data_IF_025909263050
#
_entry.id   IF_025909263050
#
_cell.length_a   1.000
_cell.length_b   1.000
_cell.length_c   1.000
_cell.angle_alpha   90.00
_cell.angle_beta   90.00
_cell.angle_gamma   90.00
#
_symmetry.space_group_name_H-M   'P 1'
#
loop_
_entity.id
_entity.type
_entity.pdbx_description
1 polymer ?
#
# COMPACT_ATOMS: atom_id res chain seq x y z
N UNK A 1 18.11 -2.57 -26.47
CA UNK A 1 16.50 -2.30 -26.71
C UNK A 1 15.99 -3.38 -27.95
N UNK A 2 15.17 -3.59 -28.54
CA UNK A 2 14.31 -4.33 -29.51
C UNK A 2 14.46 -3.38 -30.24
N UNK A 3 14.85 -4.18 -31.54
CA UNK A 3 14.93 -3.73 -32.71
C UNK A 3 14.23 -3.78 -34.06
N UNK A 4 13.14 -4.28 -33.54
CA UNK A 4 11.97 -4.57 -34.13
C UNK A 4 11.39 -5.79 -34.81
N UNK A 5 11.08 -6.35 -35.80
CA UNK A 5 10.66 -7.54 -36.31
C UNK A 5 11.33 -8.15 -37.19
N UNK A 6 12.16 -8.93 -37.57
CA UNK A 6 12.19 -9.80 -38.31
C UNK A 6 12.09 -9.99 -39.54
N UNK A 7 12.76 -9.52 -40.69
CA UNK A 7 12.04 -9.35 -41.89
C UNK A 7 11.01 -10.95 -42.60
N UNK A 8 12.01 -11.87 -42.04
CA UNK A 8 11.92 -13.43 -42.64
C UNK A 8 11.41 -14.08 -41.58
N UNK A 9 10.89 -13.28 -40.27
CA UNK A 9 10.64 -14.41 -39.16
C UNK A 9 8.97 -14.44 -39.48
N UNK A 10 8.73 -15.43 -38.63
CA UNK A 10 7.02 -15.91 -38.41
C UNK A 10 5.89 -14.75 -38.25
N UNK A 11 6.28 -13.62 -37.34
CA UNK A 11 5.47 -12.26 -37.20
C UNK A 11 5.21 -11.80 -38.13
N UNK A 12 6.46 -11.19 -39.62
CA UNK A 12 6.48 -10.59 -40.68
C UNK A 12 5.60 -11.18 -41.70
N UNK A 13 5.61 -12.66 -41.65
CA UNK A 13 4.77 -13.76 -42.11
C UNK A 13 3.25 -13.87 -41.84
N UNK A 14 2.98 -14.01 -40.72
CA UNK A 14 1.68 -13.90 -40.07
C UNK A 14 0.98 -12.64 -39.96
N UNK A 15 1.33 -11.34 -39.60
CA UNK A 15 0.94 -10.60 -39.73
C UNK A 15 1.03 -8.92 -40.73
N UNK A 16 0.44 -8.19 -41.04
CA UNK A 16 0.99 -7.06 -41.61
C UNK A 16 1.94 -6.51 -41.27
N UNK A 17 3.05 -6.03 -42.25
CA UNK A 17 3.94 -5.19 -41.51
C UNK A 17 4.32 -3.61 -42.25
N UNK A 18 4.93 -3.02 -41.34
CA UNK A 18 5.55 -1.73 -42.43
C UNK A 18 6.81 -0.96 -41.69
N UNK A 19 7.87 -0.68 -42.30
CA UNK A 19 9.10 -0.12 -42.12
C UNK A 19 8.72 1.51 -41.11
N UNK A 20 9.03 1.83 -40.47
CA UNK A 20 8.87 3.11 -39.64
C UNK A 20 10.34 3.64 -39.18
N UNK A 21 10.42 4.94 -39.39
CA UNK A 21 11.55 5.75 -39.22
C UNK A 21 11.48 6.32 -37.51
N UNK A 22 12.95 5.99 -36.63
CA UNK A 22 12.76 6.10 -35.54
C UNK A 22 13.70 7.66 -35.38
N UNK A 23 13.64 8.39 -34.35
CA UNK A 23 14.50 9.41 -33.99
C UNK A 23 15.63 9.27 -33.93
N UNK A 24 16.66 10.33 -34.32
CA UNK A 24 17.66 10.16 -34.00
C UNK A 24 18.33 10.09 -32.16
N UNK A 25 19.41 9.07 -32.23
CA UNK A 25 19.56 9.07 -30.29
C UNK A 25 19.36 7.59 -29.93
N UNK A 26 18.97 7.16 -29.26
CA UNK A 26 19.37 6.33 -28.40
C UNK A 26 19.05 5.00 -29.25
N UNK A 27 18.20 5.01 -30.32
CA UNK A 27 18.05 3.71 -30.91
C UNK A 27 17.50 4.62 -33.02
N UNK A 28 18.32 5.13 -33.66
CA UNK A 28 17.72 5.50 -34.48
C UNK A 28 17.87 4.74 -35.57
N UNK A 29 17.32 5.00 -36.72
CA UNK A 29 17.21 4.25 -37.76
C UNK A 29 16.09 3.75 -38.30
N UNK A 30 15.49 2.68 -39.19
CA UNK A 30 14.73 2.25 -39.66
C UNK A 30 13.92 0.89 -38.87
N UNK A 31 12.91 0.40 -38.39
CA UNK A 31 13.11 -0.93 -38.03
C UNK A 31 11.77 -1.17 -38.46
N UNK A 32 11.53 -3.03 -39.30
CA UNK A 32 9.99 -3.34 -39.38
C UNK A 32 9.22 -3.33 -37.88
N UNK A 33 8.14 -3.22 -38.39
CA UNK A 33 6.79 -3.44 -37.08
C UNK A 33 5.73 -4.04 -37.56
N UNK A 34 5.21 -4.65 -36.67
CA UNK A 34 3.58 -5.18 -36.99
C UNK A 34 2.54 -3.47 -37.45
N UNK A 35 1.94 -3.49 -38.72
CA UNK A 35 1.16 -2.55 -39.25
C UNK A 35 0.26 -1.93 -37.89
N UNK A 36 -0.07 -0.74 -37.93
CA UNK A 36 -1.02 -0.20 -37.24
C UNK A 36 -2.44 -1.24 -36.77
N UNK A 37 -2.66 -1.34 -38.44
CA UNK A 37 -3.95 -2.26 -38.72
C UNK A 37 -4.22 -3.38 -38.04
N UNK A 38 -3.03 -3.94 -37.58
CA UNK A 38 -3.01 -5.59 -37.19
C UNK A 38 -2.39 -5.90 -35.74
N UNK A 39 -1.96 -4.92 -35.50
CA UNK A 39 -1.67 -4.52 -33.75
C UNK A 39 -3.07 -5.08 -33.08
N UNK A 40 -4.31 -5.11 -33.07
CA UNK A 40 -5.18 -5.47 -32.39
C UNK A 40 -5.31 -7.13 -32.65
N UNK A 41 -5.00 -7.78 -33.56
CA UNK A 41 -5.42 -8.97 -34.05
C UNK A 41 -3.67 -9.70 -32.98
N UNK A 42 -2.30 -8.98 -33.08
CA UNK A 42 -1.22 -9.59 -32.83
C UNK A 42 -1.39 -9.47 -31.45
N UNK A 43 -2.24 -8.19 -30.20
CA UNK A 43 -2.07 -8.35 -29.39
C UNK A 43 -3.18 -9.32 -28.78
N UNK A 44 -3.97 -9.79 -29.38
CA UNK A 44 -5.57 -10.50 -29.04
C UNK A 44 -4.43 -12.21 -29.44
N UNK A 45 -4.03 -12.48 -30.43
CA UNK A 45 -3.51 -13.26 -30.61
C UNK A 45 -2.20 -14.03 -29.38
N UNK A 46 -1.50 -13.00 -29.13
CA UNK A 46 -0.42 -13.41 -28.55
C UNK A 46 -0.99 -13.82 -26.81
N UNK A 47 -1.85 -12.13 -26.18
CA UNK A 47 -2.51 -13.05 -24.99
C UNK A 47 -3.32 -14.26 -24.68
N UNK A 48 -3.89 -14.53 -25.86
CA UNK A 48 -4.79 -15.48 -25.99
C UNK A 48 -3.63 -16.52 -25.82
N UNK A 49 -2.94 -16.84 -26.55
CA UNK A 49 -1.95 -17.60 -26.12
C UNK A 49 -1.19 -17.68 -25.20
N UNK A 50 -0.67 -16.73 -24.27
CA UNK A 50 -0.30 -16.65 -23.06
C UNK A 50 -1.21 -17.22 -22.10
N UNK A 51 -2.52 -16.47 -22.00
CA UNK A 51 -3.81 -17.02 -21.03
C UNK A 51 -4.15 -18.70 -21.12
N UNK A 52 -3.66 -19.30 -22.54
CA UNK A 52 -4.66 -20.92 -22.51
C UNK A 52 -3.20 -21.72 -22.39
N UNK A 53 -2.29 -21.36 -22.17
CA UNK A 53 -1.27 -21.78 -21.56
C UNK A 53 -0.61 -21.39 -19.66
N UNK A 54 -1.98 -20.68 -18.87
CA UNK A 54 -1.81 -20.71 -17.44
C UNK A 54 -0.82 -19.27 -17.26
N UNK A 55 -0.56 -18.38 -17.78
CA UNK A 55 0.35 -16.99 -17.77
C UNK A 55 -1.12 -15.89 -17.11
N UNK A 56 -0.70 -15.57 -15.95
CA UNK A 56 -1.67 -15.23 -14.85
C UNK A 56 -2.03 -13.61 -15.08
N UNK A 57 -0.60 -13.11 -15.78
CA UNK A 57 -0.43 -11.42 -15.55
C UNK A 57 0.72 -11.59 -16.51
N UNK A 58 1.19 -9.96 -17.13
CA UNK A 58 2.33 -9.40 -18.24
C UNK A 58 2.86 -8.55 -17.62
N UNK A 59 3.89 -7.82 -17.74
CA UNK A 59 4.68 -6.67 -18.03
C UNK A 59 4.63 -6.53 -19.46
N UNK A 60 3.99 -5.39 -19.85
CA UNK A 60 4.88 -4.60 -21.21
C UNK A 60 5.51 -3.45 -20.71
N UNK A 61 7.34 -3.52 -21.35
CA UNK A 61 8.05 -2.48 -21.45
C UNK A 61 8.44 -2.28 -22.76
N UNK A 62 8.95 -1.12 -22.29
CA UNK A 62 9.38 -0.04 -23.77
C UNK A 62 8.34 0.52 -24.21
N UNK A 63 7.32 0.75 -23.63
CA UNK A 63 5.69 1.45 -24.08
C UNK A 63 5.88 2.63 -25.00
N UNK A 64 6.70 3.73 -24.34
CA UNK A 64 7.53 5.07 -24.96
C UNK A 64 8.05 4.91 -26.04
N UNK A 65 8.95 3.76 -26.75
CA UNK A 65 8.90 3.72 -28.22
C UNK A 65 7.77 4.17 -29.42
N UNK A 66 6.54 4.17 -28.68
CA UNK A 66 5.80 4.29 -30.06
C UNK A 66 5.84 6.51 -29.78
N UNK A 67 6.35 7.13 -29.13
CA UNK A 67 6.57 8.14 -29.18
C UNK A 67 8.04 8.91 -29.75
N UNK A 68 8.61 7.57 -30.07
CA UNK A 68 10.22 7.67 -30.86
C UNK A 68 10.26 7.79 -31.89
N UNK A 69 8.99 7.17 -32.63
CA UNK A 69 8.62 7.02 -33.97
C UNK A 69 9.18 8.60 -34.48
N UNK A 70 9.74 9.03 -35.47
CA UNK A 70 9.93 10.36 -36.32
C UNK A 70 8.97 11.44 -37.05
N UNK A 71 8.32 9.83 -38.26
CA UNK A 71 7.34 10.47 -38.58
C UNK A 71 5.87 10.17 -38.52
N UNK A 72 5.47 12.07 -38.46
CA UNK A 72 4.44 11.85 -37.38
C UNK A 72 3.32 11.94 -37.60
N UNK A 73 2.69 11.22 -39.04
CA UNK A 73 1.46 10.89 -39.26
C UNK A 73 1.69 8.89 -38.89
N UNK A 74 3.05 8.73 -38.63
CA UNK A 74 3.07 7.35 -37.96
C UNK A 74 3.21 7.42 -36.79
N UNK A 75 4.06 8.45 -36.16
CA UNK A 75 3.39 8.28 -34.40
C UNK A 75 2.03 8.35 -34.17
N UNK A 76 1.16 9.03 -35.14
CA UNK A 76 -0.04 9.64 -34.66
C UNK A 76 -0.73 8.35 -34.60
N UNK A 77 -0.39 7.40 -35.50
CA UNK A 77 -1.65 6.27 -36.21
C UNK A 77 -1.09 5.14 -35.67
N UNK A 78 0.13 5.20 -34.92
CA UNK A 78 0.78 3.68 -34.31
C UNK A 78 0.31 4.35 -32.77
N UNK A 79 0.33 5.12 -32.02
CA UNK A 79 0.35 5.17 -31.12
C UNK A 79 -0.89 5.09 -30.20
N UNK A 80 -2.10 5.68 -30.88
CA UNK A 80 -3.36 5.66 -30.30
C UNK A 80 -3.93 3.85 -30.79
N UNK A 81 -3.74 3.43 -31.81
CA UNK A 81 -3.80 1.97 -32.11
C UNK A 81 -3.37 0.50 -31.41
N UNK A 82 -1.88 0.69 -31.06
CA UNK A 82 -1.22 0.38 -30.49
C UNK A 82 -1.46 0.34 -28.83
N UNK A 83 -1.98 1.44 -28.27
CA UNK A 83 -2.54 1.84 -26.91
C UNK A 83 -3.49 1.20 -26.44
N UNK A 84 -4.66 0.99 -27.62
CA UNK A 84 -6.18 0.84 -27.30
C UNK A 84 -5.85 -0.58 -27.56
N UNK A 85 -4.98 -1.18 -28.33
CA UNK A 85 -5.20 -2.77 -28.84
C UNK A 85 -4.58 -3.46 -27.74
N UNK A 86 -3.33 -3.22 -26.92
CA UNK A 86 -3.06 -2.97 -25.58
C UNK A 86 -3.74 -3.50 -24.44
N UNK A 87 -4.39 -2.22 -24.11
CA UNK A 87 -5.47 -1.99 -23.35
C UNK A 87 -6.70 -3.23 -23.44
N UNK A 88 -6.99 -3.42 -24.17
CA UNK A 88 -8.05 -3.88 -24.55
C UNK A 88 -7.73 -5.40 -24.29
N UNK A 89 -6.96 -5.95 -25.00
CA UNK A 89 -6.17 -7.47 -25.36
C UNK A 89 -5.93 -7.54 -23.49
N UNK A 90 -5.46 -6.45 -22.74
CA UNK A 90 -4.84 -6.96 -21.13
C UNK A 90 -6.20 -6.66 -20.35
N UNK A 91 -7.57 -6.61 -20.53
CA UNK A 91 -8.22 -6.25 -20.09
C UNK A 91 -8.93 -7.82 -20.33
N UNK A 92 -9.33 -7.93 -21.45
CA UNK A 92 -9.60 -9.42 -21.90
C UNK A 92 -9.29 -10.79 -21.20
N UNK A 93 -7.92 -10.70 -21.82
CA UNK A 93 -7.45 -12.12 -21.06
C UNK A 93 -6.49 -11.90 -19.89
N UNK A 94 -6.39 -10.80 -19.21
CA UNK A 94 -5.57 -10.82 -17.64
C UNK A 94 -6.23 -9.91 -16.86
N UNK A 95 -7.70 -9.34 -16.89
CA UNK A 95 -8.39 -8.71 -16.06
C UNK A 95 -8.02 -8.23 -15.68
N UNK A 96 -6.92 -7.27 -15.93
CA UNK A 96 -6.48 -5.74 -15.54
C UNK A 96 -4.77 -6.47 -14.95
N UNK A 97 -4.43 -7.37 -14.57
CA UNK A 97 -2.96 -7.54 -14.53
C UNK A 97 -2.30 -8.03 -15.52
N UNK A 98 -2.25 -6.38 -15.91
CA UNK A 98 -1.10 -5.85 -16.68
C UNK A 98 -0.01 -4.85 -16.54
N UNK A 99 1.21 -4.41 -16.25
CA UNK A 99 2.01 -3.76 -15.97
C UNK A 99 2.19 -2.50 -17.44
N UNK A 100 2.26 -1.75 -17.31
CA UNK A 100 2.22 -0.49 -18.08
C UNK A 100 3.87 -0.44 -17.82
N UNK A 101 4.99 -0.22 -18.41
CA UNK A 101 6.23 -0.08 -18.04
C UNK A 101 6.34 0.91 -19.01
N UNK A 102 7.57 1.81 -18.73
CA UNK A 102 8.17 3.12 -19.87
C UNK A 102 6.97 3.56 -20.22
N UNK A 103 6.18 4.33 -19.87
CA UNK A 103 4.83 4.57 -20.19
C UNK A 103 4.90 6.27 -19.87
N UNK A 104 5.24 6.83 -19.19
CA UNK A 104 5.29 8.29 -18.89
C UNK A 104 5.17 9.26 -19.99
N UNK A 105 5.36 9.22 -21.56
CA UNK A 105 5.21 9.80 -22.32
C UNK A 105 4.02 10.68 -22.19
N UNK A 106 4.17 12.17 -22.83
CA UNK A 106 3.15 12.89 -22.69
C UNK A 106 1.72 11.91 -23.64
N UNK A 107 2.04 11.25 -24.30
CA UNK A 107 0.82 10.85 -25.73
C UNK A 107 0.31 9.85 -24.89
N UNK A 108 0.99 8.61 -24.20
CA UNK A 108 0.24 7.58 -23.41
C UNK A 108 -0.18 8.25 -22.28
N UNK A 109 0.12 9.26 -21.55
CA UNK A 109 -0.60 9.67 -20.51
C UNK A 109 -2.06 10.52 -20.71
N UNK A 110 -2.05 11.24 -21.97
CA UNK A 110 -3.07 11.66 -22.39
C UNK A 110 -4.18 10.93 -22.47
N UNK A 111 -3.34 9.55 -23.58
CA UNK A 111 -4.43 8.71 -24.00
C UNK A 111 -5.10 7.74 -23.45
N UNK A 112 -4.24 7.13 -22.24
CA UNK A 112 -4.41 6.01 -21.90
C UNK A 112 -4.41 6.23 -20.19
N UNK A 113 -3.50 7.30 -19.74
CA UNK A 113 -3.90 7.46 -18.40
C UNK A 113 -4.53 8.25 -17.68
N UNK A 114 -5.00 9.19 -18.40
CA UNK A 114 -5.35 10.50 -17.90
C UNK A 114 -6.93 10.13 -17.94
N UNK A 115 -7.64 9.73 -18.81
CA UNK A 115 -9.81 9.29 -19.19
C UNK A 115 -9.61 8.65 -18.14
N UNK A 116 -10.54 8.90 -16.92
CA UNK A 116 -11.33 8.39 -15.82
C UNK A 116 -12.78 6.98 -16.67
N UNK A 117 -12.61 7.09 -17.41
CA UNK A 117 -13.76 6.52 -18.32
C UNK A 117 -13.20 4.82 -19.02
N UNK A 118 -12.20 4.76 -18.49
CA UNK A 118 -11.26 3.43 -18.15
C UNK A 118 -10.89 2.68 -17.28
N UNK A 119 -10.85 1.36 -16.94
CA UNK A 119 -10.31 0.43 -16.12
C UNK A 119 -8.59 1.40 -15.59
N UNK A 120 -8.59 1.40 -14.47
CA UNK A 120 -7.17 1.43 -13.88
C UNK A 120 -6.29 1.11 -14.17
N UNK A 121 -4.88 1.51 -14.71
CA UNK A 121 -3.61 0.78 -15.13
C UNK A 121 -2.81 0.77 -14.02
N UNK A 122 -2.12 -0.36 -14.09
CA UNK A 122 -0.97 -0.66 -13.37
C UNK A 122 0.15 0.07 -14.35
N UNK A 123 0.53 1.37 -13.60
CA UNK A 123 1.85 1.82 -13.96
C UNK A 123 3.14 2.02 -13.28
N UNK A 124 3.85 1.35 -14.23
CA UNK A 124 5.52 1.78 -13.78
C UNK A 124 5.95 3.24 -13.26
N UNK A 125 6.18 3.49 -12.25
CA UNK A 125 6.24 5.22 -11.81
C UNK A 125 7.65 5.65 -11.12
N UNK A 126 8.38 4.63 -11.57
CA UNK A 126 9.96 5.33 -10.88
C UNK A 126 10.98 4.33 -12.66
N UNK A 127 11.82 4.99 -12.97
CA UNK A 127 13.18 4.03 -13.50
C UNK A 127 12.88 2.81 -12.77
N UNK A 128 13.86 1.87 -13.35
CA UNK A 128 14.07 0.34 -12.58
C UNK A 128 14.75 0.69 -11.41
N UNK A 129 14.16 -0.71 -10.55
CA UNK A 129 15.08 -1.15 -9.08
C UNK A 129 16.71 -1.67 -9.60
N UNK A 130 17.26 -0.99 -9.12
CA UNK A 130 19.09 -1.18 -9.51
C UNK A 130 19.50 -1.87 -8.17
N UNK A 131 20.11 -3.49 -7.47
CA UNK A 131 19.86 -4.03 -6.04
C UNK A 131 20.95 -3.47 -6.25
N UNK A 132 22.28 -3.64 -7.26
CA UNK A 132 23.46 -3.57 -7.38
C UNK A 132 24.05 -1.88 -6.95
N UNK A 133 23.47 -1.00 -6.97
CA UNK A 133 23.76 0.55 -6.78
C UNK A 133 23.23 1.24 -5.77
N UNK A 134 24.13 1.24 -4.44
CA UNK A 134 23.96 1.78 -2.91
C UNK A 134 22.64 3.17 -3.37
N UNK A 135 23.46 3.84 -4.14
CA UNK A 135 23.04 5.41 -4.22
C UNK A 135 21.75 5.12 -4.78
N UNK A 136 21.27 4.32 -5.79
CA UNK A 136 20.12 4.56 -6.31
C UNK A 136 18.97 4.19 -5.30
N UNK A 137 18.79 3.04 -4.52
CA UNK A 137 18.14 2.71 -3.20
C UNK A 137 17.09 4.38 -2.58
N UNK A 138 17.64 5.62 -2.09
CA UNK A 138 17.16 6.76 -1.22
C UNK A 138 16.45 6.90 -2.95
N UNK A 139 16.92 7.37 -3.98
CA UNK A 139 16.98 7.45 -4.89
C UNK A 139 15.49 7.29 -5.61
N UNK A 140 15.26 5.95 -5.94
CA UNK A 140 13.69 5.40 -6.75
C UNK A 140 12.80 5.56 -5.20
N UNK A 141 13.27 5.81 -3.81
CA UNK A 141 12.04 5.88 -3.12
C UNK A 141 11.02 7.26 -3.40
N UNK A 142 12.51 7.94 -3.11
CA UNK A 142 12.16 9.67 -3.71
C UNK A 142 11.49 9.90 -5.06
N UNK A 143 12.03 9.53 -5.88
CA UNK A 143 11.24 9.81 -7.20
C UNK A 143 9.76 8.74 -7.28
N UNK A 144 9.65 8.10 -6.77
CA UNK A 144 8.21 7.26 -6.70
C UNK A 144 7.74 8.46 -5.68
N UNK A 145 8.05 8.79 -5.03
CA UNK A 145 6.81 9.88 -4.16
C UNK A 145 6.38 10.74 -4.59
N UNK A 146 7.77 11.41 -5.43
CA UNK A 146 7.49 13.11 -5.97
C UNK A 146 6.70 12.50 -7.19
N UNK A 147 6.88 11.29 -8.34
CA UNK A 147 5.71 11.69 -9.40
C UNK A 147 4.80 10.99 -9.19
N UNK A 148 4.33 10.41 -7.65
CA UNK A 148 2.83 9.77 -7.30
C UNK A 148 2.46 11.28 -7.05
N UNK A 149 3.12 12.76 -6.63
CA UNK A 149 1.98 13.92 -6.96
C UNK A 149 1.13 13.96 -8.27
N UNK A 150 1.56 13.58 -9.65
CA UNK A 150 0.95 13.50 -10.43
C UNK A 150 0.13 12.21 -10.68
N UNK A 151 1.12 11.28 -10.58
CA UNK A 151 0.07 10.25 -11.13
C UNK A 151 -1.27 9.57 -10.23
N UNK A 152 -0.87 10.54 -9.27
CA UNK A 152 -2.70 10.08 -8.02
C UNK A 152 -3.65 10.47 -8.89
N UNK A 153 -3.69 12.19 -9.78
CA UNK A 153 -4.45 12.75 -10.14
C UNK A 153 -4.92 11.68 -11.56
N UNK A 154 -3.93 10.83 -12.07
CA UNK A 154 -3.74 9.86 -13.41
C UNK A 154 -5.11 8.64 -12.97
N UNK A 155 -5.52 8.24 -13.74
CA UNK A 155 -6.52 6.60 -14.09
C UNK A 155 -5.35 5.73 -13.65
N UNK A 156 -4.72 5.86 -12.97
CA UNK A 156 -3.42 4.36 -12.73
C UNK A 156 -3.22 4.27 -10.89
N UNK A 157 -2.81 3.06 -10.96
CA UNK A 157 -2.66 2.31 -10.16
C UNK A 157 -0.56 2.73 -9.97
N UNK A 158 -0.37 3.26 -9.95
CA UNK A 158 1.17 3.81 -9.21
C UNK A 158 1.90 2.85 -8.64
N UNK A 159 2.93 1.88 -9.66
CA UNK A 159 3.53 0.67 -8.91
C UNK A 159 5.15 1.09 -9.24
N UNK A 160 5.19 0.84 -7.67
CA UNK A 160 6.75 1.21 -6.89
C UNK A 160 7.76 0.60 -7.51
N UNK A 161 7.74 -0.55 -8.37
CA UNK A 161 8.78 -1.68 -8.92
C UNK A 161 8.70 -2.60 -7.43
N UNK A 162 9.42 -4.16 -8.27
CA UNK A 162 10.33 -4.65 -7.50
C UNK A 162 10.99 -4.03 -6.50
N UNK A 163 11.27 -5.00 -5.79
CA UNK A 163 12.25 -5.51 -4.54
C UNK A 163 13.21 -6.58 -3.99
N UNK A 164 14.12 -6.61 -3.40
CA UNK A 164 14.42 -7.77 -3.19
C UNK A 164 14.49 -7.71 -1.32
N UNK A 165 13.62 -8.78 -0.87
CA UNK A 165 13.60 -8.91 0.66
C UNK A 165 14.58 -9.94 1.34
N UNK A 166 15.75 -9.92 0.80
CA UNK A 166 16.87 -10.88 1.51
C UNK A 166 17.72 -9.77 0.94
N UNK A 167 18.32 -8.33 1.08
CA UNK A 167 18.82 -7.26 0.79
C UNK A 167 18.75 -6.54 2.29
N UNK A 168 20.51 -6.08 2.34
CA UNK A 168 20.45 -4.40 3.16
C UNK A 168 19.54 -3.53 3.05
N UNK A 169 19.19 -3.02 2.25
CA UNK A 169 17.86 -2.20 1.95
C UNK A 169 16.58 -2.77 1.93
N UNK A 170 16.27 -4.22 2.37
CA UNK A 170 14.89 -5.03 2.18
C UNK A 170 13.82 -3.94 2.86
N UNK A 171 13.94 -3.78 3.89
CA UNK A 171 13.23 -2.95 4.98
C UNK A 171 12.54 -1.67 5.16
N UNK A 172 13.91 -1.02 4.44
CA UNK A 172 13.66 0.19 3.89
C UNK A 172 12.58 0.67 2.46
N UNK A 173 12.77 -0.55 1.50
CA UNK A 173 12.01 -0.48 0.82
C UNK A 173 11.06 -1.32 0.66
N UNK A 174 10.44 -2.34 1.62
CA UNK A 174 9.16 -2.99 1.74
C UNK A 174 8.41 -1.95 2.85
N UNK A 175 8.78 -0.97 3.75
CA UNK A 175 7.65 0.37 4.32
C UNK A 175 7.45 1.02 3.40
N UNK A 176 8.23 1.48 2.19
CA UNK A 176 7.65 2.34 1.08
C UNK A 176 6.92 1.62 0.11
N UNK A 177 6.95 0.39 -0.03
CA UNK A 177 5.85 -0.50 -0.90
C UNK A 177 4.60 -0.33 -0.53
N UNK A 178 4.43 -0.36 0.86
CA UNK A 178 3.49 -0.73 2.01
C UNK A 178 2.70 0.50 2.27
N UNK A 179 3.62 1.84 2.05
CA UNK A 179 2.99 2.87 2.27
C UNK A 179 1.93 3.57 0.67
N UNK A 180 3.17 3.34 -0.54
CA UNK A 180 2.64 3.59 -1.65
C UNK A 180 1.35 3.07 -2.12
N UNK A 181 0.41 2.33 -1.10
CA UNK A 181 -0.85 2.00 -1.79
C UNK A 181 -0.97 1.21 -3.35
N UNK A 182 0.49 0.92 -3.48
CA UNK A 182 0.42 0.08 -4.96
C UNK A 182 0.38 -1.31 -4.72
N UNK A 183 1.26 -2.09 -5.78
CA UNK A 183 1.51 -3.73 -5.65
C UNK A 183 2.33 -3.67 -4.91
N UNK A 184 2.84 -4.98 -4.31
CA UNK A 184 4.27 -5.25 -3.94
C UNK A 184 4.16 -6.54 -4.69
N UNK A 185 5.84 -7.13 -4.99
CA UNK A 185 6.39 -8.12 -5.36
C UNK A 185 7.64 -8.13 -5.30
N UNK A 186 8.47 -8.81 -5.33
CA UNK A 186 9.94 -9.17 -4.52
C UNK A 186 10.36 -10.04 -5.72
N UNK A 187 12.01 -9.89 -5.95
CA UNK A 187 12.85 -10.54 -7.05
C UNK A 187 13.54 -11.21 -6.31
N UNK A 188 13.67 -11.62 -5.12
CA UNK A 188 14.56 -12.64 -4.77
C UNK A 188 14.79 -13.51 -5.46
N UNK A 189 16.13 -14.51 -5.64
CA UNK A 189 16.23 -16.08 -6.12
C UNK A 189 15.14 -16.53 -4.99
N UNK A 190 14.55 -17.79 -5.69
CA UNK A 190 13.43 -19.01 -5.25
C UNK A 190 14.18 -19.09 -3.75
N UNK A 191 13.50 -19.51 -2.87
CA UNK A 191 13.97 -19.76 -1.42
C UNK A 191 14.72 -19.35 -0.52
N UNK A 192 15.20 -17.83 -1.14
CA UNK A 192 16.08 -17.05 -0.41
C UNK A 192 14.75 -15.96 -0.14
N UNK A 193 13.91 -15.94 0.48
CA UNK A 193 13.33 -14.74 1.21
C UNK A 193 13.61 -14.59 2.30
N UNK A 194 13.36 -13.61 2.82
CA UNK A 194 12.75 -12.88 4.10
C UNK A 194 11.10 -12.94 4.80
N UNK A 195 11.09 -13.98 5.25
CA UNK A 195 9.49 -14.50 5.19
C UNK A 195 8.62 -13.43 6.77
N UNK A 196 10.05 -13.03 7.80
CA UNK A 196 9.45 -12.00 8.70
C UNK A 196 9.12 -11.06 8.14
N UNK A 197 9.81 -9.98 7.30
CA UNK A 197 9.62 -8.77 6.45
C UNK A 197 8.60 -9.30 6.01
N UNK A 198 8.44 -10.14 4.91
CA UNK A 198 7.12 -10.61 4.14
C UNK A 198 5.62 -10.51 4.93
N UNK A 199 6.07 -11.39 6.15
CA UNK A 199 4.89 -11.16 7.22
C UNK A 199 4.51 -9.70 7.80
N UNK A 200 5.26 -8.65 7.51
CA UNK A 200 5.05 -7.59 8.12
C UNK A 200 3.80 -6.82 7.59
N UNK A 201 4.19 -7.26 6.03
CA UNK A 201 3.81 -5.98 4.55
C UNK A 201 2.61 -7.00 4.25
N UNK A 202 2.01 -8.56 4.79
CA UNK A 202 0.91 -9.58 4.45
C UNK A 202 0.08 -9.62 5.40
N UNK A 203 -1.04 -10.83 4.91
CA UNK A 203 -1.66 -11.06 6.51
C UNK A 203 -2.57 -12.19 5.99
N UNK A 204 -2.22 -13.56 6.57
CA UNK A 204 -3.58 -14.50 6.10
C UNK A 204 -4.92 -14.06 5.96
N UNK A 205 -6.13 -14.29 5.23
CA UNK A 205 -7.58 -14.50 5.52
C UNK A 205 -7.94 -15.76 5.77
N UNK A 206 -8.92 -16.10 6.46
CA UNK A 206 -9.85 -16.86 7.20
C UNK A 206 -9.71 -18.23 5.99
N UNK A 207 -9.84 -17.76 4.99
CA UNK A 207 -9.54 -18.79 3.68
C UNK A 207 -8.28 -19.54 4.11
N UNK A 208 -7.29 -18.78 3.94
CA UNK A 208 -5.66 -19.25 4.13
C UNK A 208 -5.35 -18.54 2.66
N UNK A 209 -5.91 -17.70 2.34
CA UNK A 209 -5.16 -16.65 0.95
C UNK A 209 -4.40 -15.71 1.82
N UNK A 210 -3.31 -15.24 1.27
CA UNK A 210 -2.40 -14.55 1.78
C UNK A 210 -2.42 -13.02 0.82
N UNK A 211 -2.84 -11.68 1.66
CA UNK A 211 -3.21 -10.61 1.00
C UNK A 211 -2.33 -9.63 1.50
N UNK A 212 -2.11 -8.77 0.97
CA UNK A 212 -1.60 -7.17 1.17
C UNK A 212 -2.19 -6.22 1.62
N UNK A 213 -1.77 -5.56 2.84
CA UNK A 213 -2.89 -4.83 3.51
C UNK A 213 -2.70 -3.25 3.30
N UNK A 214 -2.97 -3.08 1.58
CA UNK A 214 -2.89 -2.08 0.73
C UNK A 214 -4.04 -0.70 1.39
N UNK A 215 -3.44 0.68 1.86
CA UNK A 215 -4.12 1.94 2.01
C UNK A 215 -4.86 1.79 0.86
N UNK A 216 -6.06 2.91 1.25
CA UNK A 216 -7.22 3.03 0.40
C UNK A 216 -6.61 4.58 -0.49
N UNK A 217 -5.64 5.34 -0.55
CA UNK A 217 -4.83 6.14 -1.21
C UNK A 217 -3.77 5.88 -1.59
N UNK A 218 -3.01 6.85 -2.68
CA UNK A 218 -1.88 6.54 -3.12
C UNK A 218 -1.15 6.60 -2.07
N UNK A 219 0.11 6.83 -1.94
CA UNK A 219 0.80 7.36 -1.21
C UNK A 219 1.93 8.45 -1.95
N UNK A 220 2.25 9.49 -1.47
CA UNK A 220 3.04 10.88 -2.08
C UNK A 220 3.94 11.60 -1.06
N UNK A 221 4.72 11.93 -1.07
CA UNK A 221 5.42 12.85 -0.93
C UNK A 221 4.20 14.33 -0.44
N UNK A 222 4.84 14.75 1.08
CA UNK A 222 3.90 15.68 1.71
C UNK A 222 4.75 17.13 1.39
N UNK A 223 5.91 16.84 0.95
CA UNK A 223 7.57 17.91 0.98
C UNK A 223 7.35 18.08 -0.86
N UNK A 224 6.21 18.70 -1.19
CA UNK A 224 6.38 18.95 -2.98
C UNK A 224 7.66 19.98 -3.47
N UNK A 225 8.47 20.55 -2.45
CA UNK A 225 9.56 21.61 -3.25
C UNK A 225 10.96 21.25 -2.19
N UNK A 226 10.80 19.85 -1.86
CA UNK A 226 11.70 19.39 -0.91
C UNK A 226 12.87 19.28 -2.14
N UNK A 227 14.09 19.28 -2.40
CA UNK A 227 15.05 18.97 -3.08
C UNK A 227 15.79 17.44 -2.69
N UNK A 228 15.96 16.27 -2.91
CA UNK A 228 16.84 14.95 -3.08
C UNK A 228 18.16 15.13 -2.13
N UNK A 229 18.73 16.41 -2.21
CA UNK A 229 19.69 16.99 -1.67
C UNK A 229 19.45 17.24 0.22
N UNK A 230 18.41 18.14 0.04
CA UNK A 230 18.28 18.30 1.49
C UNK A 230 18.05 17.63 2.30
N UNK A 231 18.25 18.19 3.58
CA UNK A 231 18.88 17.24 5.37
C UNK A 231 17.59 17.30 5.86
N UNK A 232 16.23 16.72 5.67
CA UNK A 232 15.36 16.30 5.79
C UNK A 232 15.02 14.83 5.36
N UNK A 233 13.76 13.94 6.58
CA UNK A 233 13.29 12.85 5.93
C UNK A 233 12.31 12.56 4.44
N UNK A 234 12.61 12.24 4.22
CA UNK A 234 11.42 11.92 2.77
C UNK A 234 9.80 11.36 3.83
N UNK A 235 9.32 12.59 3.72
CA UNK A 235 7.49 12.13 4.10
C UNK A 235 6.79 11.60 3.10
N UNK A 236 6.24 10.35 3.23
CA UNK A 236 5.53 10.01 1.89
C UNK A 236 3.80 9.53 3.01
N UNK A 237 3.01 10.55 2.63
CA UNK A 237 1.77 9.98 3.32
C UNK A 237 0.77 9.05 2.19
N UNK A 238 -0.28 7.83 2.94
CA UNK A 238 -1.30 7.90 2.65
C UNK A 238 -2.35 8.23 3.83
N UNK A 239 -3.25 7.25 3.36
CA UNK A 239 -4.68 7.05 4.06
C UNK A 239 -5.54 5.85 4.25
N UNK A 240 -6.16 5.52 5.25
CA UNK A 240 -6.46 4.35 5.62
C UNK A 240 -8.20 4.91 6.05
N UNK A 241 -9.57 4.56 5.49
CA UNK A 241 -10.72 4.92 5.91
C UNK A 241 -11.43 5.97 5.39
N UNK A 242 -12.59 6.46 5.99
CA UNK A 242 -13.01 7.81 5.57
C UNK A 242 -12.09 8.38 6.28
N UNK A 243 -12.68 9.90 5.99
CA UNK A 243 -12.19 11.18 6.38
C UNK A 243 -12.65 11.46 8.01
N UNK A 244 -12.12 11.79 8.78
CA UNK A 244 -12.43 12.40 10.23
C UNK A 244 -12.21 11.25 11.34
N UNK A 245 -12.60 9.76 10.45
CA UNK A 245 -12.53 8.37 11.51
C UNK A 245 -11.79 7.63 10.42
N UNK A 246 -10.76 7.58 9.99
CA UNK A 246 -9.75 7.17 9.43
C UNK A 246 -7.76 7.28 9.81
N UNK A 247 -6.99 6.19 9.23
CA UNK A 247 -6.17 6.49 9.95
C UNK A 247 -5.00 6.91 8.86
N UNK A 248 -4.60 8.40 9.42
CA UNK A 248 -3.53 8.78 8.35
C UNK A 248 -2.19 7.95 8.75
N UNK A 249 -1.51 7.64 7.51
CA UNK A 249 -0.07 7.11 7.64
C UNK A 249 0.93 7.92 7.22
N UNK A 250 1.87 8.00 7.60
CA UNK A 250 3.44 8.35 7.29
C UNK A 250 4.72 7.62 7.51
N UNK A 251 4.77 7.35 6.14
CA UNK A 251 5.97 6.53 6.19
C UNK A 251 7.08 8.20 6.00
N UNK A 252 7.93 7.63 6.64
CA UNK A 252 9.93 8.28 6.72
C UNK A 252 10.64 7.57 6.12
N UNK A 253 11.56 8.12 5.57
CA UNK A 253 12.16 7.54 4.97
C UNK A 253 13.78 8.89 4.73
N UNK A 254 15.23 7.88 5.90
CA UNK A 254 16.35 8.81 5.94
C UNK A 254 17.12 8.96 4.32
N UNK A 255 16.63 9.62 3.04
CA UNK A 255 17.70 9.69 1.92
C UNK A 255 18.57 10.23 2.07
N UNK A 256 19.20 10.86 2.95
CA UNK A 256 20.19 11.57 2.97
C UNK A 256 21.74 10.78 3.33
N UNK A 257 23.13 10.67 2.98
CA UNK A 257 23.66 9.95 3.46
C UNK A 257 24.63 10.19 5.06
N UNK A 258 23.92 10.91 5.76
CA UNK A 258 23.75 10.98 7.62
C UNK A 258 22.39 10.83 8.26
N UNK A 259 22.72 10.39 9.40
CA UNK A 259 21.96 10.17 10.22
C UNK A 259 20.83 11.41 10.44
N UNK A 260 19.58 11.25 10.61
CA UNK A 260 18.51 12.45 10.98
C UNK A 260 18.26 11.98 11.96
N UNK A 261 17.17 13.39 12.95
CA UNK A 261 16.71 13.39 13.90
C UNK A 261 15.69 14.38 13.45
N UNK A 262 14.31 13.91 13.18
CA UNK A 262 13.26 15.07 12.79
C UNK A 262 11.95 15.04 14.00
N UNK A 263 11.56 16.15 14.41
CA UNK A 263 10.49 16.13 14.81
C UNK A 263 9.13 16.40 14.15
N UNK A 264 8.63 14.72 14.18
CA UNK A 264 7.62 15.02 13.11
C UNK A 264 6.06 15.40 13.66
N UNK A 265 5.19 16.60 13.47
CA UNK A 265 4.00 16.88 13.81
C UNK A 265 2.61 16.29 13.56
N UNK A 266 1.87 16.06 14.26
CA UNK A 266 0.78 16.04 14.17
C UNK A 266 0.25 16.73 12.62
N UNK A 267 0.57 17.82 12.65
CA UNK A 267 -0.11 19.09 11.24
C UNK A 267 1.07 18.35 10.11
N UNK A 268 1.83 17.47 10.33
CA UNK A 268 2.63 16.47 8.67
C UNK A 268 1.39 15.14 8.25
N UNK A 269 0.23 14.72 9.07
CA UNK A 269 -0.16 13.80 8.95
C UNK A 269 -1.84 14.64 7.84
N UNK A 270 -1.65 13.98 7.05
CA UNK A 270 -3.29 14.87 6.50
C UNK A 270 -4.27 13.92 7.22
N UNK A 271 -5.35 14.20 6.98
CA UNK A 271 -6.61 14.40 7.37
C UNK A 271 -6.71 14.05 9.27
N UNK A 272 -5.70 14.69 9.67
CA UNK A 272 -5.66 15.16 11.20
C UNK A 272 -6.23 16.68 11.25
N UNK A 273 -7.10 17.14 10.60
CA UNK A 273 -7.01 18.93 10.74
C UNK A 273 -8.00 18.95 12.29
N UNK A 274 -8.97 17.95 12.30
CA UNK A 274 -9.71 18.20 13.48
C UNK A 274 -10.05 17.03 14.27
N UNK A 275 -9.90 16.95 15.51
CA UNK A 275 -10.04 15.59 16.65
C UNK A 275 -8.61 15.18 17.36
N UNK A 276 -8.56 14.12 18.33
CA UNK A 276 -7.31 13.95 18.67
C UNK A 276 -7.22 13.06 18.57
N UNK A 277 -5.41 12.98 18.22
CA UNK A 277 -5.09 11.74 17.90
C UNK A 277 -4.25 11.25 18.84
N UNK A 278 -4.17 9.90 18.70
CA UNK A 278 -2.36 9.25 18.78
C UNK A 278 -1.64 8.50 17.50
N UNK A 279 -0.69 9.12 17.89
CA UNK A 279 0.60 8.77 17.00
C UNK A 279 1.25 7.46 17.53
N UNK A 280 0.98 6.45 16.77
CA UNK A 280 1.73 4.84 16.91
C UNK A 280 3.50 4.63 16.14
N UNK A 281 4.27 4.16 16.09
CA UNK A 281 5.34 4.01 15.62
C UNK A 281 4.94 2.62 15.29
N UNK A 282 5.59 2.25 14.17
CA UNK A 282 5.89 0.41 13.49
C UNK A 282 6.95 -0.10 14.38
N UNK A 283 8.09 0.60 14.11
CA UNK A 283 9.52 0.05 14.48
C UNK A 283 9.39 -0.55 16.21
N UNK A 284 8.93 0.23 16.91
CA UNK A 284 9.15 0.21 18.45
C UNK A 284 7.89 -0.53 18.62
N UNK A 285 6.73 0.20 18.24
CA UNK A 285 5.37 -0.18 19.22
C UNK A 285 4.98 0.93 20.02
N UNK A 286 5.61 1.64 19.80
CA UNK A 286 5.25 2.95 20.80
C UNK A 286 3.95 3.58 20.74
N UNK A 287 3.39 4.47 21.46
CA UNK A 287 2.19 5.09 21.29
C UNK A 287 2.13 6.49 22.15
N UNK A 288 1.72 7.94 21.16
CA UNK A 288 1.96 8.88 21.92
C UNK A 288 0.94 9.39 23.10
N UNK A 289 1.19 9.98 23.62
CA UNK A 289 0.07 10.65 24.53
C UNK A 289 -1.07 11.74 23.49
N UNK A 290 -1.74 11.80 23.47
CA UNK A 290 -3.16 11.92 22.89
C UNK A 290 -3.04 13.59 22.94
N UNK A 291 -3.26 14.18 21.68
CA UNK A 291 -3.04 14.70 21.12
C UNK A 291 -4.01 16.01 19.66
N UNK A 292 -3.61 16.96 20.06
CA UNK A 292 -4.32 17.62 18.73
C UNK A 292 -3.45 18.76 18.02
N UNK A 293 -4.38 19.08 16.97
CA UNK A 293 -3.57 20.14 16.10
C UNK A 293 -2.92 21.23 16.93
N UNK A 294 -3.76 22.05 17.56
CA UNK A 294 -3.64 23.56 18.39
C UNK A 294 -2.50 22.73 19.64
N UNK A 295 -1.97 21.63 19.85
CA UNK A 295 -1.46 21.70 21.15
C UNK A 295 0.24 21.70 21.09
N UNK A 296 0.67 22.66 21.50
CA UNK A 296 2.58 23.41 21.22
C UNK A 296 3.72 22.03 20.99
N UNK A 297 2.90 20.87 21.75
CA UNK A 297 3.96 19.79 21.78
C UNK A 297 2.84 18.38 21.16
N UNK A 298 2.36 18.82 20.03
CA UNK A 298 1.63 17.35 19.38
C UNK A 298 2.91 16.96 17.89
N UNK A 299 3.72 16.81 18.61
CA UNK A 299 4.91 16.17 17.42
C UNK A 299 5.83 14.95 18.30
N UNK A 300 5.94 13.84 17.78
CA UNK A 300 6.89 13.04 17.90
C UNK A 300 8.39 13.12 17.49
N UNK A 301 9.25 12.30 18.21
CA UNK A 301 10.74 12.80 17.54
C UNK A 301 11.27 11.32 16.87
N UNK A 302 11.60 11.37 15.60
CA UNK A 302 12.04 10.50 14.74
C UNK A 302 14.17 10.51 14.82
N UNK A 303 14.12 9.67 15.24
CA UNK A 303 15.83 9.00 14.64
C UNK A 303 15.99 8.42 13.66
N UNK A 304 16.82 8.29 12.68
CA UNK A 304 16.68 7.93 11.59
C UNK A 304 18.42 7.52 11.10
N UNK A 305 18.74 6.70 11.27
CA UNK A 305 19.98 6.36 10.91
C UNK A 305 20.37 6.11 9.26
N UNK A 306 21.30 6.32 8.35
CA UNK A 306 21.64 6.15 7.32
C UNK A 306 20.81 4.83 6.87
N UNK A 307 20.20 4.69 5.69
CA UNK A 307 19.00 4.04 5.66
C UNK A 307 17.83 3.57 6.29
N UNK A 308 17.44 4.39 7.35
CA UNK A 308 16.91 4.18 8.60
C UNK A 308 15.38 4.46 7.47
N UNK A 309 14.08 3.80 8.27
CA UNK A 309 13.06 4.47 8.14
C UNK A 309 12.00 4.36 9.19
N UNK A 310 10.92 4.80 9.16
CA UNK A 310 9.86 4.14 10.30
C UNK A 310 8.51 4.42 9.45
N UNK A 311 7.33 4.00 9.91
CA UNK A 311 6.14 4.00 9.86
C UNK A 311 5.40 4.84 10.57
N UNK A 312 4.73 6.06 10.78
CA UNK A 312 3.86 5.93 11.50
C UNK A 312 2.67 6.29 11.28
N UNK A 313 1.04 6.19 12.28
CA UNK A 313 -0.06 6.10 12.32
C UNK A 313 -0.81 7.07 13.10
N UNK A 314 -1.16 7.92 12.60
CA UNK A 314 -2.14 8.85 13.33
C UNK A 314 -3.61 8.27 13.40
N UNK A 315 -3.77 8.17 14.61
CA UNK A 315 -4.83 6.78 15.19
C UNK A 315 -6.24 8.25 15.32
N UNK A 316 -7.39 8.54 15.02
CA UNK A 316 -8.45 9.45 15.59
C UNK A 316 -8.93 8.39 16.82
N UNK A 317 -9.25 9.28 17.73
CA UNK A 317 -9.26 8.66 19.32
C UNK A 317 -11.07 9.27 19.35
N UNK A 318 -11.98 8.50 20.20
CA UNK A 318 -13.02 8.79 20.14
C UNK A 318 -13.64 8.61 21.51
N UNK A 319 -14.18 9.23 22.22
CA UNK A 319 -14.66 10.02 23.68
C UNK A 319 -15.99 9.14 23.85
N UNK A 320 -16.06 8.19 25.01
CA UNK A 320 -17.57 8.00 25.30
C UNK A 320 -17.81 7.71 26.58
N UNK A 321 -18.83 8.10 27.14
CA UNK A 321 -19.07 7.64 28.85
C UNK A 321 -19.74 6.64 28.89
N UNK A 322 -19.27 5.69 29.81
CA UNK A 322 -20.12 4.24 30.53
C UNK A 322 -21.09 4.39 31.37
N UNK A 323 -22.05 3.72 31.33
CA UNK A 323 -23.15 4.23 32.55
C UNK A 323 -23.23 2.90 33.78
N UNK A 324 -22.73 3.10 34.39
CA UNK A 324 -22.60 1.89 35.48
C UNK A 324 -23.65 1.44 35.99
N UNK A 325 -24.35 0.52 36.82
CA UNK A 325 -25.12 -0.08 36.95
C UNK A 325 -24.66 -0.38 38.02
N UNK A 326 -23.16 -1.27 38.78
CA UNK A 326 -22.52 -1.82 39.69
C UNK A 326 -20.73 -0.99 39.70
N UNK A 327 -20.05 -1.05 40.95
CA UNK A 327 -19.01 -0.72 41.29
C UNK A 327 -17.98 -1.69 40.19
N UNK A 328 -17.34 -1.03 39.31
CA UNK A 328 -16.53 -1.57 38.62
C UNK A 328 -14.75 -0.96 38.54
N UNK A 329 -14.15 -1.02 38.02
CA UNK A 329 -12.41 -0.69 37.74
C UNK A 329 -11.93 0.11 37.00
N UNK A 330 -11.61 1.08 36.81
CA UNK A 330 -11.58 1.99 35.90
C UNK A 330 -12.57 3.20 35.53
N UNK A 331 -12.06 4.44 34.80
CA UNK A 331 -12.68 5.41 34.62
C UNK A 331 -14.18 5.48 33.81
N UNK A 332 -15.70 6.14 34.09
CA UNK A 332 -16.26 6.04 32.97
C UNK A 332 -16.41 6.88 31.97
N UNK A 333 -15.56 7.49 31.56
CA UNK A 333 -15.06 8.28 30.82
C UNK A 333 -13.81 7.27 30.00
N UNK A 334 -13.90 6.98 28.66
CA UNK A 334 -12.98 6.23 27.86
C UNK A 334 -13.10 7.00 27.14
N UNK A 335 -11.57 6.48 26.36
CA UNK A 335 -10.97 7.24 25.28
C UNK A 335 -10.40 5.89 24.47
N UNK A 336 -11.02 5.71 23.25
CA UNK A 336 -10.42 4.56 22.45
C UNK A 336 -10.22 4.70 20.72
N UNK A 337 -9.40 4.14 20.32
CA UNK A 337 -8.70 3.92 19.31
C UNK A 337 -8.48 2.72 18.38
N UNK A 338 -9.20 2.26 17.21
CA UNK A 338 -8.50 0.86 16.53
C UNK A 338 -7.57 1.61 15.98
N UNK A 339 -6.45 0.52 15.92
CA UNK A 339 -4.91 0.49 16.15
C UNK A 339 -4.93 -0.40 14.46
N UNK A 340 -5.40 -1.03 14.40
CA UNK A 340 -5.74 -2.33 13.36
C UNK A 340 -4.71 -3.32 13.42
N UNK A 341 -4.17 -3.99 12.75
CA UNK A 341 -3.73 -5.71 13.07
C UNK A 341 -2.30 -5.02 13.36
N UNK A 342 -1.66 -5.50 14.46
CA UNK A 342 -0.44 -4.71 15.15
C UNK A 342 0.87 -5.86 14.11
N UNK A 343 2.22 -5.55 14.34
CA UNK A 343 3.41 -5.37 13.46
C UNK A 343 3.40 -6.25 12.67
N UNK A 344 2.12 -5.06 11.43
CA UNK A 344 1.96 -4.77 9.98
C UNK A 344 2.17 -3.57 9.48
N UNK A 345 3.19 -3.26 8.48
CA UNK A 345 3.44 -1.78 8.43
C UNK A 345 2.32 -0.88 8.06
N UNK A 346 1.28 -1.43 7.40
CA UNK A 346 0.10 -0.60 7.31
C UNK A 346 -1.33 -1.27 7.91
N UNK A 347 -1.08 -2.10 9.34
CA UNK A 347 -1.93 -2.77 9.92
C UNK A 347 -3.69 -2.09 9.89
N UNK A 348 -3.53 -0.83 9.84
CA UNK A 348 -4.98 0.06 9.84
C UNK A 348 -5.76 -0.48 8.43
N UNK A 349 -4.56 -0.89 7.61
CA UNK A 349 -5.78 -1.45 6.23
C UNK A 349 -6.41 -2.58 6.35
N UNK A 350 -5.95 -3.51 7.53
CA UNK A 350 -6.40 -4.69 7.27
C UNK A 350 -8.54 -4.27 7.98
N UNK A 351 -8.71 -3.41 8.62
CA UNK A 351 -10.50 -3.00 9.20
C UNK A 351 -10.88 -2.77 7.65
N UNK A 352 -11.95 -3.48 7.58
CA UNK A 352 -12.88 -3.35 6.39
C UNK A 352 -13.84 -2.35 7.18
N UNK A 353 -14.77 -2.64 8.28
CA UNK A 353 -15.15 -2.01 9.05
C UNK A 353 -15.42 -1.51 10.65
N UNK A 354 -15.78 -0.22 10.90
CA UNK A 354 -15.32 -0.79 12.62
C UNK A 354 -16.74 0.25 13.24
N UNK A 355 -17.23 -0.26 14.10
CA UNK A 355 -18.51 1.03 14.91
C UNK A 355 -17.90 0.79 16.37
N UNK A 356 -18.29 1.81 17.38
CA UNK A 356 -18.55 1.74 18.60
C UNK A 356 -18.99 2.76 18.97
N UNK A 357 -19.61 2.42 20.10
CA UNK A 357 -20.77 3.03 20.57
C UNK A 357 -21.54 2.21 22.39
N UNK A 358 -21.90 3.05 22.83
CA UNK A 358 -22.59 2.45 24.34
C UNK A 358 -23.54 1.63 24.55
N UNK A 359 -23.73 0.20 24.66
CA UNK A 359 -24.89 -0.03 24.69
C UNK A 359 -25.93 0.18 25.56
N UNK A 360 -27.35 0.11 25.38
CA UNK A 360 -28.10 0.54 26.62
C UNK A 360 -27.82 -0.82 27.88
N UNK A 361 -27.08 -1.31 28.40
CA UNK A 361 -26.45 -1.81 29.11
C UNK A 361 -25.25 -0.97 29.85
N UNK A 362 -24.99 0.11 29.12
CA UNK A 362 -24.00 1.14 29.93
C UNK A 362 -22.97 0.70 29.35
N UNK A 363 -22.20 -0.17 28.29
CA UNK A 363 -21.54 -0.96 28.20
C UNK A 363 -20.53 -0.30 26.93
N UNK A 364 -19.16 -0.60 26.85
CA UNK A 364 -18.76 0.49 25.47
C UNK A 364 -18.76 -0.49 24.47
N UNK A 365 -19.57 -0.97 23.44
CA UNK A 365 -19.06 -2.09 22.30
C UNK A 365 -17.64 -1.31 21.15
N UNK A 366 -17.16 -2.14 21.01
CA UNK A 366 -16.03 -2.14 19.60
C UNK A 366 -16.69 -3.44 18.90
N UNK A 367 -16.99 -2.90 17.81
CA UNK A 367 -16.93 -3.84 16.57
C UNK A 367 -16.07 -3.83 15.51
N UNK A 368 -15.25 -4.22 15.01
CA UNK A 368 -14.50 -4.54 14.17
C UNK A 368 -14.32 -6.09 12.97
N UNK A 369 -15.02 -5.50 11.71
CA UNK A 369 -14.75 -6.18 10.64
C UNK A 369 -13.40 -6.13 10.21
N UNK A 370 -12.77 -7.13 10.04
CA UNK A 370 -11.14 -7.72 9.70
C UNK A 370 -11.07 -8.37 8.17
N UNK A 371 -10.55 -7.91 7.35
CA UNK A 371 -10.25 -8.54 5.91
C UNK A 371 -9.25 -10.09 6.01
N UNK A 372 -8.34 -9.79 7.18
CA UNK A 372 -7.39 -10.85 7.59
C UNK A 372 -6.94 -11.03 9.03
N UNK A 373 -6.61 -12.34 9.43
CA UNK A 373 -6.07 -12.34 10.66
C UNK A 373 -4.58 -12.22 10.87
N UNK A 374 -4.43 -11.54 12.59
CA UNK A 374 -3.25 -11.31 12.96
C UNK A 374 -3.80 -10.87 14.44
N UNK A 375 -2.90 -9.66 15.28
CA UNK A 375 -3.06 -9.45 16.76
C UNK A 375 -3.53 -8.28 16.41
N UNK A 376 -4.70 -7.94 16.80
CA UNK A 376 -5.97 -6.66 16.79
C UNK A 376 -5.38 -5.81 17.64
N UNK A 377 -4.73 -4.31 17.64
CA UNK A 377 -4.84 -3.78 18.69
C UNK A 377 -5.69 -2.74 18.72
N UNK A 378 -6.00 -2.33 20.28
CA UNK A 378 -7.24 -1.33 20.36
C UNK A 378 -6.45 -1.03 21.60
N UNK A 379 -6.40 0.98 21.50
CA UNK A 379 -6.07 1.69 22.19
C UNK A 379 -7.53 1.87 23.44
N UNK A 380 -7.01 2.12 24.28
CA UNK A 380 -7.93 2.51 25.52
C UNK A 380 -7.25 3.46 26.40
N UNK A 381 -8.13 4.41 26.47
CA UNK A 381 -7.09 5.35 27.45
C UNK A 381 -7.02 4.94 29.34
N UNK A 382 -7.80 3.98 29.77
CA UNK A 382 -7.44 3.77 31.01
C UNK A 382 -7.36 2.07 30.94
N UNK A 383 -6.61 1.60 29.84
CA UNK A 383 -6.52 0.33 30.11
C UNK A 383 -5.56 -0.33 31.39
N UNK A 384 -4.42 0.50 31.83
CA UNK A 384 -4.03 -0.17 33.08
C UNK A 384 -4.73 -0.03 34.42
N UNK A 385 -5.67 0.69 34.59
CA UNK A 385 -6.49 0.75 35.23
C UNK A 385 -7.71 -0.43 35.62
N UNK A 386 -7.82 -0.99 34.45
CA UNK A 386 -9.05 -2.45 33.85
C UNK A 386 -8.87 -3.24 34.23
N UNK A 387 -9.17 -4.51 35.08
CA UNK A 387 -9.25 -5.60 34.48
C UNK A 387 -9.63 -6.48 33.72
N UNK A 388 -8.29 -7.09 32.58
CA UNK A 388 -8.76 -7.80 31.30
C UNK A 388 -9.98 -9.29 31.66
N UNK A 389 -9.55 -9.82 32.59
CA UNK A 389 -10.71 -10.77 32.83
C UNK A 389 -12.52 -10.48 33.35
N UNK A 390 -12.48 -9.36 34.10
CA UNK A 390 -13.59 -8.40 35.08
C UNK A 390 -13.99 -7.25 34.09
N UNK A 391 -13.60 -6.89 33.66
CA UNK A 391 -13.77 -5.22 33.05
C UNK A 391 -13.98 -5.52 31.40
N UNK A 392 -13.10 -6.65 30.66
CA UNK A 392 -13.14 -6.58 29.23
C UNK A 392 -13.75 -7.99 29.01
N UNK A 393 -14.21 -8.17 27.58
CA UNK A 393 -14.73 -9.29 27.01
C UNK A 393 -14.30 -9.20 25.62
N UNK A 394 -13.34 -10.19 24.93
CA UNK A 394 -13.36 -10.17 23.23
C UNK A 394 -14.10 -11.35 22.99
N UNK A 395 -14.84 -11.08 22.02
CA UNK A 395 -15.06 -12.39 21.35
C UNK A 395 -14.78 -12.06 19.52
N UNK A 396 -14.79 -13.74 18.81
CA UNK A 396 -14.34 -13.69 17.44
C UNK A 396 -15.57 -14.50 16.67
N UNK A 397 -15.87 -13.59 16.11
CA UNK A 397 -17.86 -14.56 15.81
C UNK A 397 -18.74 -14.59 16.77
N UNK A 398 -18.40 -14.05 17.80
CA UNK A 398 -19.64 -14.11 18.87
C UNK A 398 -19.27 -15.17 19.84
N UNK A 399 -17.94 -15.93 19.38
CA UNK A 399 -17.32 -17.03 20.30
C UNK A 399 -16.13 -15.86 21.65
N UNK A 400 -16.34 -16.19 22.85
CA UNK A 400 -15.51 -15.52 23.60
C UNK A 400 -13.76 -16.12 23.32
N UNK A 401 -13.20 -15.21 23.21
CA UNK A 401 -11.61 -15.36 23.46
C UNK A 401 -10.84 -15.24 24.79
N UNK A 402 -10.68 -16.42 24.50
CA UNK A 402 -9.64 -17.60 25.98
C UNK A 402 -8.62 -16.20 25.85
N UNK A 403 -8.44 -16.01 27.55
CA UNK A 403 -7.76 -14.94 27.94
C UNK A 403 -6.29 -15.01 27.78
N UNK A 404 -5.65 -15.91 27.29
CA UNK A 404 -4.27 -16.36 27.00
C UNK A 404 -3.98 -15.99 25.80
N UNK A 405 -5.25 -15.50 24.73
CA UNK A 405 -4.95 -14.84 23.52
C UNK A 405 -4.98 -13.18 23.93
N UNK A 406 -5.59 -12.56 25.17
CA UNK A 406 -5.61 -11.45 25.53
C UNK A 406 -4.79 -10.91 26.39
N UNK A 407 -3.78 -9.61 26.03
CA UNK A 407 -3.04 -9.31 26.80
C UNK A 407 -2.94 -7.65 27.18
N UNK A 408 -2.07 -7.05 27.96
CA UNK A 408 -1.74 -5.38 27.67
C UNK A 408 -0.64 -5.89 26.65
N UNK A 409 -0.53 -4.46 25.65
CA UNK A 409 1.04 -4.50 25.31
C UNK A 409 2.18 -4.04 26.20
N UNK A 410 3.31 -4.95 26.03
CA UNK A 410 4.64 -4.60 26.45
C UNK A 410 5.01 -3.18 26.41
N UNK A 411 5.13 -2.48 25.42
CA UNK A 411 5.35 -1.66 25.11
C UNK A 411 4.44 -0.19 25.08
N UNK A 412 3.32 -0.53 25.43
CA UNK A 412 2.41 0.71 25.42
C UNK A 412 1.54 0.21 26.41
N UNK A 413 0.79 0.06 27.47
CA UNK A 413 0.52 -0.01 28.39
C UNK A 413 -1.38 0.18 28.22
N UNK A 414 -1.62 1.30 27.55
CA UNK A 414 -2.73 1.60 27.04
C UNK A 414 -3.44 0.84 25.84
N UNK A 415 -2.83 -0.07 25.19
CA UNK A 415 -2.99 -0.76 23.89
C UNK A 415 -3.21 -2.44 24.28
N UNK A 416 -4.29 -2.40 23.97
CA UNK A 416 -4.49 -3.99 24.59
C UNK A 416 -4.70 -4.60 22.89
N UNK A 417 -3.99 -5.87 23.23
CA UNK A 417 -3.60 -6.72 22.20
C UNK A 417 -4.57 -8.14 22.22
N UNK A 418 -5.28 -8.34 20.70
CA UNK A 418 -6.49 -9.68 20.51
C UNK A 418 -5.47 -10.70 20.10
N UNK A 419 -4.88 -11.72 19.83
CA UNK A 419 -4.49 -12.60 19.06
C UNK A 419 -5.69 -13.34 18.39
N UNK A 420 -6.15 -12.68 17.08
CA UNK A 420 -7.06 -12.97 16.26
C UNK A 420 -6.75 -14.42 15.92
N UNK A 421 -5.75 -14.48 15.40
CA UNK A 421 -4.97 -15.66 15.01
C UNK A 421 -4.86 -17.02 15.36
N UNK A 422 -4.94 -16.47 16.98
CA UNK A 422 -4.98 -17.68 17.76
C UNK A 422 -6.30 -18.47 17.98
N UNK A 423 -6.98 -17.39 18.21
CA UNK A 423 -8.90 -17.54 18.83
C UNK A 423 -9.08 -17.99 17.50
N UNK A 424 -8.79 -17.76 16.25
CA UNK A 424 -9.32 -18.28 14.84
C UNK A 424 -8.76 -20.03 15.26
N UNK A 425 -7.75 -20.47 15.21
CA UNK A 425 -6.93 -21.61 15.34
C UNK A 425 -7.40 -22.88 16.09
N UNK A 426 -8.00 -22.06 17.57
CA UNK A 426 -8.58 -21.91 18.63
C UNK A 426 -10.02 -22.95 18.41
N UNK A 427 -10.30 -22.61 17.78
CA UNK A 427 -11.75 -22.32 17.65
C UNK A 427 -12.33 -23.11 16.20
N UNK A 428 -13.05 -24.26 16.34
CA UNK A 428 -13.84 -24.85 15.24
C UNK A 428 -14.56 -23.65 14.60
N UNK A 429 -14.12 -22.65 14.25
CA UNK A 429 -15.25 -21.71 13.41
C UNK A 429 -14.34 -22.02 12.14
N UNK A 430 -15.14 -22.10 10.60
CA UNK A 430 -15.10 -22.06 9.64
C UNK A 430 -15.31 -20.46 8.82
N UNK A 431 -14.41 -19.93 7.67
CA UNK A 431 -14.66 -19.13 6.94
C UNK A 431 -15.88 -19.09 6.24
N UNK A 432 -16.29 -17.50 6.81
CA UNK A 432 -17.87 -17.87 5.86
C UNK A 432 -18.23 -17.05 4.50
N UNK A 433 -18.91 -16.58 4.28
CA UNK A 433 -18.72 -15.86 2.60
C UNK A 433 -18.66 -14.90 2.47
N UNK A 434 -18.41 -13.66 3.68
CA UNK A 434 -17.46 -12.76 3.08
C UNK A 434 -16.00 -12.67 3.55
N UNK A 435 -15.47 -14.15 4.06
CA UNK A 435 -14.18 -13.90 3.99
C UNK A 435 -13.47 -12.97 5.53
N UNK A 436 -13.71 -12.68 6.13
CA UNK A 436 -13.97 -11.40 7.26
C UNK A 436 -13.76 -11.84 8.41
N UNK A 437 -13.48 -11.30 9.47
CA UNK A 437 -13.67 -12.34 10.64
C UNK A 437 -14.47 -10.71 11.36
N UNK A 438 -15.25 -11.08 11.85
CA UNK A 438 -15.73 -10.41 13.47
C UNK A 438 -15.18 -10.12 14.60
N UNK A 439 -14.69 -9.16 15.01
CA UNK A 439 -14.37 -9.33 16.53
C UNK A 439 -15.12 -8.24 17.32
N UNK A 440 -15.03 -8.06 18.23
CA UNK A 440 -16.02 -7.46 19.12
C UNK A 440 -15.51 -7.28 20.47
N UNK A 441 -15.61 -6.42 21.22
CA UNK A 441 -14.60 -5.79 22.50
C UNK A 441 -15.44 -4.94 23.08
N UNK A 442 -15.86 -5.48 24.34
CA UNK A 442 -16.48 -5.19 25.40
C UNK A 442 -16.04 -4.53 26.57
N UNK A 443 -16.57 -3.07 26.91
CA UNK A 443 -15.35 -2.46 28.23
C UNK A 443 -16.89 -2.13 29.09
N UNK A 444 -16.48 -2.32 30.74
CA UNK A 444 -17.48 -2.01 31.11
C UNK A 444 -17.13 -0.93 32.52
#
# INVERSE_FOLDING_TARGET
YWGGISPDGAIAKEYKTTHVRKKDGVAGGSMLVVDADDAPRMYDDFYRFLSSVGVDAVKTDAQFFLDELDDAPDRRRFMKTYQDAWTISQLRHFSAKAISCMSQTPQILFHSQLPTNKSRLLVRNSDDFFPEVPASHPWHIFCNAHNSLLTQHLNVLPDWDMFQTAHPWAAFHAAARCVSGGPIYFTDAPGAHDIDLIHQMTAKTPRGITVILRPHTVGKTTQIYTGYDELNLLKVATYVGMAHSGTSILGLFNTTPSPLTELVRLADFPGTETGTYVIRAHSTGEVSAPMTRTDKAAFVCVDAKVQGWEILAAHPLRAFELKRKRKGNGSTDVVVANLGLLGKMTGAAAIVNSDVYVEETGRLRIWTSLKALGTLGIYISDLPNRSLEADLMALVFGKPVPLHAVQRSATSPNVLEIDVSRAWQESDQKAGWSNEVAVEVFIR
#
